data_IF_297968316649
#
_entry.id   IF_297968316649
#
_cell.length_a   1.000
_cell.length_b   1.000
_cell.length_c   1.000
_cell.angle_alpha   90.00
_cell.angle_beta   90.00
_cell.angle_gamma   90.00
#
_symmetry.space_group_name_H-M   'P 1'
#
loop_
_entity.id
_entity.type
_entity.pdbx_description
1 polymer ?
#
# COMPACT_ATOMS: atom_id res chain seq x y z
N UNK A 1 -5.56 -2.50 -16.42
CA UNK A 1 -4.68 -1.74 -17.31
C UNK A 1 -4.41 -0.71 -17.40
N UNK A 2 -3.23 -0.76 -16.07
CA UNK A 2 -2.78 0.61 -15.48
C UNK A 2 -2.40 1.30 -16.18
N UNK A 3 -2.82 2.83 -16.11
CA UNK A 3 -1.88 4.02 -17.50
C UNK A 3 -0.67 4.56 -16.17
N UNK A 4 0.47 4.19 -16.81
CA UNK A 4 1.48 4.48 -16.22
C UNK A 4 2.60 4.64 -16.95
N UNK A 5 2.55 4.72 -17.95
CA UNK A 5 4.22 4.78 -19.17
C UNK A 5 5.19 5.83 -18.69
N UNK A 6 5.68 5.12 -17.60
CA UNK A 6 7.08 5.59 -17.01
C UNK A 6 8.08 4.66 -17.57
N UNK A 7 8.29 5.60 -19.13
CA UNK A 7 9.92 4.72 -19.39
C UNK A 7 10.86 5.29 -18.46
N UNK A 8 10.98 4.07 -17.93
CA UNK A 8 12.84 4.16 -16.98
C UNK A 8 13.09 2.79 -16.34
N UNK A 9 14.43 3.03 -16.12
CA UNK A 9 15.06 1.79 -15.12
C UNK A 9 14.53 1.43 -14.18
N UNK A 10 14.26 -0.46 -14.04
CA UNK A 10 13.62 -0.71 -12.79
C UNK A 10 13.57 0.07 -11.74
N UNK A 11 12.94 0.51 -10.94
CA UNK A 11 12.50 0.92 -9.69
C UNK A 11 13.71 0.42 -8.53
N UNK A 12 14.41 1.01 -7.71
CA UNK A 12 15.19 0.30 -6.87
C UNK A 12 14.38 -0.63 -5.75
N UNK A 13 14.68 -1.87 -5.95
CA UNK A 13 14.02 -3.19 -5.26
C UNK A 13 13.24 -3.02 -3.62
N UNK A 14 13.81 -2.37 -3.12
CA UNK A 14 13.19 -1.50 -1.81
C UNK A 14 12.05 -0.76 -1.98
N UNK A 15 12.08 0.34 -2.99
CA UNK A 15 10.66 1.02 -3.71
C UNK A 15 9.83 -0.22 -3.92
N UNK A 16 10.09 -1.04 -5.17
CA UNK A 16 9.13 -1.95 -5.52
C UNK A 16 8.22 -3.03 -4.27
N UNK A 17 9.16 -2.92 -3.33
CA UNK A 17 8.38 -3.77 -2.33
C UNK A 17 7.53 -3.13 -1.05
N UNK A 18 8.10 -1.95 -1.36
CA UNK A 18 6.97 -0.75 -0.36
C UNK A 18 5.62 -0.58 -1.38
N UNK A 19 5.97 -0.63 -2.52
CA UNK A 19 4.56 -0.64 -3.31
C UNK A 19 3.67 -1.91 -3.35
N UNK A 20 4.59 -2.64 -3.50
CA UNK A 20 4.00 -4.46 -3.26
C UNK A 20 3.21 -4.04 -2.26
N UNK A 21 4.31 -4.02 -1.16
CA UNK A 21 3.23 -3.66 0.94
C UNK A 21 1.88 -3.22 0.36
N UNK A 22 1.83 -1.89 -0.04
CA UNK A 22 0.64 -1.22 -0.28
C UNK A 22 -0.82 -1.54 -0.60
N UNK A 23 -0.09 -2.34 -2.39
CA UNK A 23 -1.50 -3.23 -2.32
C UNK A 23 -2.36 -4.45 -1.11
N UNK A 24 -0.89 -5.34 -0.75
CA UNK A 24 -0.97 -5.93 0.17
C UNK A 24 -2.12 -5.56 1.91
N UNK A 25 -1.27 -4.27 2.27
CA UNK A 25 -2.49 -3.34 2.99
C UNK A 25 -3.22 -3.14 2.59
N UNK A 26 -3.82 -2.86 1.54
CA UNK A 26 -5.13 -2.33 0.88
C UNK A 26 -5.94 -3.60 0.84
N UNK A 27 -5.60 -4.31 0.49
CA UNK A 27 -6.30 -5.49 0.36
C UNK A 27 -6.51 -6.56 1.54
N UNK A 28 -5.76 -6.38 3.02
CA UNK A 28 -6.28 -7.07 3.83
C UNK A 28 -7.30 -5.79 4.74
N UNK A 29 -7.25 -4.63 4.43
CA UNK A 29 -8.04 -3.97 5.00
C UNK A 29 -9.54 -3.91 4.43
N UNK A 30 -9.55 -4.43 3.09
CA UNK A 30 -10.74 -4.63 2.65
C UNK A 30 -11.27 -5.76 3.09
N UNK A 31 -10.65 -6.83 3.45
CA UNK A 31 -11.03 -8.05 3.47
C UNK A 31 -11.50 -8.17 5.05
N UNK A 32 -10.77 -7.36 5.83
CA UNK A 32 -11.56 -7.13 7.17
C UNK A 32 -12.90 -6.19 7.42
N UNK A 33 -12.45 -5.29 6.12
CA UNK A 33 -14.24 -4.74 6.09
C UNK A 33 -15.08 -5.42 5.38
N UNK A 34 -14.76 -6.47 5.67
CA UNK A 34 -15.99 -7.53 4.75
C UNK A 34 -16.02 -7.32 3.14
N UNK A 35 -15.26 -6.97 2.52
CA UNK A 35 -15.46 -6.66 1.26
C UNK A 35 -14.24 -7.77 0.11
N UNK A 36 -14.45 -9.06 0.34
CA UNK A 36 -13.34 -9.94 0.06
C UNK A 36 -13.07 -9.79 -1.43
N UNK A 37 -14.00 -9.66 -2.45
CA UNK A 37 -14.09 -9.29 -3.88
C UNK A 37 -13.22 -8.23 -4.40
N UNK A 38 -13.16 -7.07 -2.97
CA UNK A 38 -12.16 -5.85 -3.59
C UNK A 38 -11.43 -6.32 -3.36
N UNK A 39 -10.81 -7.25 -1.70
CA UNK A 39 -9.33 -7.60 -1.42
C UNK A 39 -8.78 -8.22 -2.45
N UNK A 40 -9.82 -9.43 -3.35
CA UNK A 40 -8.78 -10.50 -4.14
C UNK A 40 -8.03 -9.41 -5.00
N UNK A 41 -8.58 -8.63 -5.98
CA UNK A 41 -7.62 -7.62 -6.92
C UNK A 41 -6.43 -6.97 -6.57
N UNK A 42 -6.09 -6.57 -5.36
CA UNK A 42 -5.02 -5.73 -4.67
C UNK A 42 -4.02 -7.18 -4.23
N UNK A 43 -4.86 -8.19 -3.41
CA UNK A 43 -3.65 -9.31 -3.05
C UNK A 43 -3.15 -10.22 -4.17
N UNK A 44 -3.67 -10.22 -5.14
CA UNK A 44 -2.52 -10.76 -6.79
C UNK A 44 -1.75 -9.70 -7.30
N UNK A 45 -1.41 -8.38 -6.76
CA UNK A 45 -0.89 -7.34 -7.45
C UNK A 45 0.19 -7.48 -7.21
N UNK A 46 0.86 -8.55 -6.14
CA UNK A 46 2.31 -8.87 -5.97
C UNK A 46 2.50 -9.67 -6.67
N UNK A 47 2.04 -10.66 -7.09
CA UNK A 47 2.37 -11.64 -8.05
C UNK A 47 1.66 -10.67 -9.48
N UNK A 48 1.08 -10.48 -9.78
CA UNK A 48 0.70 -9.85 -11.41
C UNK A 48 1.39 -8.50 -11.52
N UNK A 49 2.15 -8.29 -11.09
CA UNK A 49 3.29 -6.86 -11.99
C UNK A 49 4.00 -8.01 -12.73
N UNK A 50 3.37 -7.60 -13.94
CA UNK A 50 3.87 -8.43 -15.12
C UNK A 50 4.96 -8.60 -15.67
N UNK A 51 5.98 -7.59 -15.43
CA UNK A 51 6.82 -7.48 -16.27
C UNK A 51 8.11 -8.11 -15.23
N UNK A 52 8.74 -9.14 -16.14
CA UNK A 52 10.07 -10.14 -15.55
C UNK A 52 10.97 -9.11 -14.83
N UNK A 53 11.30 -7.66 -15.08
CA UNK A 53 12.27 -7.04 -15.16
C UNK A 53 11.97 -6.55 -13.48
N UNK A 54 10.35 -6.30 -13.04
CA UNK A 54 9.90 -5.96 -11.48
C UNK A 54 9.84 -7.32 -10.56
N UNK A 55 9.97 -8.15 -11.14
CA UNK A 55 10.03 -9.12 -10.20
C UNK A 55 11.75 -9.61 -10.11
N UNK A 56 12.82 -8.78 -10.73
CA UNK A 56 14.26 -9.02 -10.83
C UNK A 56 14.47 -8.84 -9.28
N UNK A 57 15.38 -9.62 -8.30
CA UNK A 57 16.00 -9.53 -7.35
C UNK A 57 15.01 -9.62 -6.34
N UNK A 58 13.22 -9.75 -6.46
CA UNK A 58 12.29 -10.11 -5.56
C UNK A 58 12.73 -11.10 -4.71
N UNK A 59 12.79 -12.56 -5.79
CA UNK A 59 12.71 -13.83 -5.11
C UNK A 59 13.92 -14.13 -4.38
N UNK A 60 15.07 -13.16 -4.55
CA UNK A 60 16.20 -13.36 -3.34
C UNK A 60 16.23 -12.86 -2.13
N UNK A 61 15.26 -12.41 -2.17
CA UNK A 61 15.05 -11.73 -0.78
C UNK A 61 13.39 -12.44 0.20
N UNK A 62 13.24 -13.60 -0.63
CA UNK A 62 12.13 -14.51 -0.24
C UNK A 62 11.01 -14.44 -0.44
N UNK A 63 10.32 -13.99 -1.60
CA UNK A 63 9.16 -14.35 -1.73
C UNK A 63 8.24 -15.14 -1.90
N UNK A 64 7.17 -15.28 -1.22
CA UNK A 64 6.14 -16.86 -1.58
C UNK A 64 4.70 -16.75 -2.29
N UNK A 65 4.96 -16.64 -4.02
CA UNK A 65 4.07 -15.94 -5.03
C UNK A 65 2.82 -17.14 -4.39
N UNK A 66 3.31 -18.26 -4.31
CA UNK A 66 2.31 -19.29 -4.08
C UNK A 66 1.07 -19.22 -2.33
N UNK A 67 1.75 -18.04 -1.88
CA UNK A 67 1.03 -17.52 -0.52
C UNK A 67 0.18 -16.78 -1.05
N UNK A 68 0.14 -15.48 -1.79
CA UNK A 68 -0.41 -14.88 -2.34
C UNK A 68 -1.51 -15.65 -3.71
N UNK A 69 -1.44 -16.18 -4.48
CA UNK A 69 -1.67 -16.78 -5.52
C UNK A 69 -3.16 -17.81 -4.93
N UNK A 70 -3.04 -18.26 -3.29
CA UNK A 70 -3.79 -18.99 -2.70
C UNK A 70 -5.07 -18.52 -1.74
N UNK A 71 -4.13 -17.23 -1.47
CA UNK A 71 -5.36 -15.91 -0.94
C UNK A 71 -5.92 -15.48 -1.76
N UNK A 72 -5.49 -15.18 -2.70
CA UNK A 72 -6.67 -14.46 -4.09
C UNK A 72 -7.41 -15.68 -4.69
N UNK A 73 -7.32 -16.78 -4.94
CA UNK A 73 -8.14 -17.99 -5.33
C UNK A 73 -8.82 -18.02 -4.73
N UNK A 74 -8.45 -18.05 -3.29
CA UNK A 74 -9.69 -18.44 -1.87
C UNK A 74 -10.35 -17.46 -1.66
N UNK A 75 -10.34 -15.99 -1.84
CA UNK A 75 -11.48 -15.00 -2.20
C UNK A 75 -11.95 -15.17 -3.15
N UNK A 76 -11.67 -15.40 -4.17
CA UNK A 76 -12.39 -15.44 -5.88
C UNK A 76 -13.82 -16.45 -5.50
N UNK A 77 -13.33 -17.83 -4.35
CA UNK A 77 -14.18 -18.71 -4.44
C UNK A 77 -15.00 -18.19 -3.49
N UNK A 78 -14.98 -17.23 -2.76
CA UNK A 78 -15.91 -16.83 -1.93
C UNK A 78 -15.67 -17.88 -0.43
N UNK A 79 -14.39 -18.23 0.03
CA UNK A 79 -14.38 -19.15 1.12
C UNK A 79 -14.15 -18.38 2.76
N UNK A 80 -14.69 -18.74 3.59
CA UNK A 80 -15.21 -17.87 4.80
C UNK A 80 -13.58 -17.30 5.25
N UNK A 81 -14.22 -16.18 5.68
CA UNK A 81 -12.64 -15.03 6.20
C UNK A 81 -12.30 -15.61 7.44
N UNK A 82 -12.69 -16.86 7.97
CA UNK A 82 -12.23 -17.29 9.27
C UNK A 82 -11.30 -18.01 8.81
N UNK A 83 -11.18 -19.23 7.70
CA UNK A 83 -10.42 -19.74 7.14
C UNK A 83 -9.50 -19.40 6.23
N UNK A 84 -9.30 -18.01 5.61
CA UNK A 84 -8.17 -17.11 4.85
C UNK A 84 -7.41 -16.41 6.04
N UNK A 85 -8.05 -16.46 7.18
CA UNK A 85 -7.00 -15.32 8.13
C UNK A 85 -5.25 -15.88 8.43
N UNK A 86 -5.32 -17.26 8.40
CA UNK A 86 -4.36 -17.64 8.72
C UNK A 86 -3.25 -17.20 7.74
N UNK A 87 -3.28 -17.81 5.90
CA UNK A 87 -3.00 -17.48 4.72
C UNK A 87 -2.64 -15.82 5.03
N UNK A 88 -3.46 -15.08 5.06
CA UNK A 88 -3.58 -13.58 4.96
C UNK A 88 -2.71 -12.92 5.86
N UNK A 89 -1.93 -13.72 7.42
CA UNK A 89 -1.07 -13.49 7.96
C UNK A 89 0.13 -14.06 8.31
N UNK A 90 0.28 -15.10 7.04
CA UNK A 90 1.23 -15.45 6.76
C UNK A 90 1.82 -14.28 5.22
N UNK A 91 0.82 -13.86 4.29
CA UNK A 91 1.15 -12.85 3.70
C UNK A 91 1.68 -11.73 4.15
N UNK A 92 0.96 -11.11 4.54
CA UNK A 92 1.51 -10.02 6.01
C UNK A 92 2.78 -10.22 6.69
N UNK A 93 3.25 -11.55 7.22
CA UNK A 93 4.16 -11.59 7.47
C UNK A 93 5.29 -11.74 6.26
N UNK A 94 5.42 -12.35 5.42
CA UNK A 94 6.52 -12.26 4.05
C UNK A 94 6.39 -11.12 3.51
N UNK A 95 5.38 -9.88 3.54
CA UNK A 95 5.53 -8.94 2.76
C UNK A 95 6.64 -8.11 4.40
N UNK A 96 6.21 -8.51 5.35
CA UNK A 96 7.40 -7.55 6.74
C UNK A 96 8.97 -8.00 6.53
N UNK A 97 8.91 -10.08 5.98
CA UNK A 97 10.31 -10.19 5.95
C UNK A 97 11.02 -9.49 4.66
N UNK A 98 10.27 -9.53 3.50
CA UNK A 98 10.23 -8.58 2.00
C UNK A 98 10.98 -7.16 2.09
N UNK A 99 10.22 -6.35 3.46
CA UNK A 99 10.62 -4.87 3.56
C UNK A 99 12.04 -5.02 4.43
N UNK A 100 12.35 -6.01 5.05
CA UNK A 100 13.47 -5.99 5.95
C UNK A 100 14.56 -6.48 5.08
N UNK A 101 14.27 -7.46 4.54
CA UNK A 101 15.90 -7.96 3.95
C UNK A 101 15.77 -7.04 2.38
N UNK A 102 14.45 -6.06 1.92
CA UNK A 102 15.07 -5.21 0.53
C UNK A 102 15.79 -3.91 1.25
N UNK A 103 15.54 -3.64 2.35
CA UNK A 103 16.33 -2.42 2.64
C UNK A 103 16.04 -1.09 2.59
N UNK A 104 16.96 -0.16 2.50
CA UNK A 104 16.69 1.09 1.39
C UNK A 104 16.77 2.29 2.74
N UNK A 105 17.13 2.92 2.51
CA UNK A 105 16.77 4.77 3.35
C UNK A 105 15.00 4.81 3.24
N UNK A 106 14.36 4.90 4.67
CA UNK A 106 12.99 5.25 5.18
C UNK A 106 12.38 6.15 4.14
N UNK A 107 13.59 7.35 4.50
CA UNK A 107 12.65 8.71 4.52
C UNK A 107 13.06 8.79 2.81
N UNK A 108 13.78 8.36 1.76
CA UNK A 108 13.71 8.15 0.54
C UNK A 108 12.33 6.91 -0.07
N UNK A 109 12.26 5.91 0.03
CA UNK A 109 10.72 5.11 0.72
C UNK A 109 9.66 5.68 0.61
N UNK A 110 9.40 6.49 2.27
CA UNK A 110 8.50 7.51 2.40
C UNK A 110 8.01 8.77 1.14
N UNK A 111 9.27 9.26 1.11
CA UNK A 111 8.77 9.93 0.23
C UNK A 111 8.31 9.67 -1.12
N UNK A 112 8.90 8.46 -2.20
CA UNK A 112 8.19 7.76 -2.86
C UNK A 112 6.91 7.56 -2.63
N UNK A 113 6.41 6.85 -1.44
CA UNK A 113 5.06 6.32 -1.63
C UNK A 113 4.11 7.86 -1.59
N UNK A 114 4.66 8.50 -1.16
CA UNK A 114 3.54 10.17 -0.71
C UNK A 114 2.97 10.90 -1.98
N UNK A 115 4.39 10.34 -2.99
CA UNK A 115 3.89 10.84 -4.40
C UNK A 115 2.61 9.61 -5.07
N UNK A 116 3.38 8.43 -4.47
CA UNK A 116 2.03 7.70 -5.42
C UNK A 116 0.84 7.77 -4.54
N UNK A 117 0.74 7.94 -3.36
CA UNK A 117 -0.14 8.64 -2.74
C UNK A 117 -1.59 9.48 -3.40
N UNK A 118 -0.90 10.53 -3.64
CA UNK A 118 -1.38 11.77 -4.05
C UNK A 118 -1.85 11.25 -6.06
N UNK A 119 -1.09 10.20 -6.38
CA UNK A 119 -0.93 10.30 -7.88
C UNK A 119 -2.38 8.91 -7.85
N UNK A 120 -2.36 7.87 -6.87
CA UNK A 120 -3.63 7.12 -7.22
C UNK A 120 -4.54 7.80 -6.43
N UNK A 121 -4.63 8.80 -5.59
CA UNK A 121 -6.12 9.14 -4.95
C UNK A 121 -6.68 10.11 -6.08
N UNK A 122 -5.70 11.00 -6.53
CA UNK A 122 -6.39 11.86 -7.54
C UNK A 122 -6.70 10.94 -9.10
N UNK A 123 -6.21 9.75 -9.37
CA UNK A 123 -7.14 8.98 -10.61
C UNK A 123 -8.31 7.79 -9.84
N UNK A 124 -8.06 8.04 -8.59
CA UNK A 124 -9.47 7.30 -7.55
C UNK A 124 -10.28 8.29 -7.34
N UNK A 125 -10.09 9.57 -7.11
CA UNK A 125 -11.93 10.29 -6.80
C UNK A 125 -11.42 11.69 -7.72
N UNK A 126 -12.90 11.46 -8.67
CA UNK A 126 -13.32 12.38 -9.54
C UNK A 126 -13.99 13.27 -8.78
N UNK A 127 -14.85 14.51 -8.95
CA UNK A 127 -16.09 15.28 -8.98
C UNK A 127 -16.69 14.65 -6.92
N UNK A 128 -15.58 14.59 -6.10
CA UNK A 128 -15.95 14.02 -4.81
C UNK A 128 -16.69 13.11 -5.08
N UNK A 129 -16.21 11.71 -5.82
CA UNK A 129 -16.62 10.57 -5.59
C UNK A 129 -15.20 9.63 -6.11
N UNK A 130 -15.33 8.32 -5.57
CA UNK A 130 -14.88 7.57 -5.71
C UNK A 130 -15.22 7.03 -7.03
N UNK A 131 -14.27 6.96 -8.21
CA UNK A 131 -14.65 7.22 -9.33
C UNK A 131 -13.59 5.44 -9.96
N UNK A 132 -12.63 5.71 -9.78
CA UNK A 132 -11.37 4.38 -9.79
C UNK A 132 -11.74 3.45 -8.46
N UNK A 133 -12.51 2.62 -7.56
CA UNK A 133 -11.98 2.29 -6.33
C UNK A 133 -10.68 1.34 -6.38
N UNK A 134 -9.76 0.55 -7.47
CA UNK A 134 -8.63 0.35 -7.06
C UNK A 134 -7.66 1.03 -6.66
N UNK A 135 -7.46 2.71 -7.28
CA UNK A 135 -6.57 3.32 -7.13
C UNK A 135 -6.79 4.19 -5.43
N UNK A 136 -7.88 4.45 -5.14
CA UNK A 136 -8.68 5.22 -4.42
C UNK A 136 -7.88 3.91 -3.21
N UNK A 137 -7.85 2.45 -2.64
CA UNK A 137 -7.94 1.78 -1.86
C UNK A 137 -6.18 1.65 -2.01
N UNK A 138 -5.66 1.90 -3.26
CA UNK A 138 -3.86 1.15 -2.86
C UNK A 138 -3.55 2.66 -2.56
N UNK A 139 -3.65 3.66 -2.79
CA UNK A 139 -3.50 5.20 -1.78
C UNK A 139 -3.53 5.33 -0.49
N UNK A 140 -4.93 4.13 -0.30
CA UNK A 140 -5.14 3.61 1.87
C UNK A 140 -3.62 2.69 1.98
N UNK A 141 -3.91 1.61 1.09
CA UNK A 141 -2.48 1.02 1.18
C UNK A 141 -1.12 1.60 1.16
N UNK A 142 -0.78 2.20 0.55
CA UNK A 142 0.74 2.90 0.72
C UNK A 142 0.63 4.38 1.65
N UNK A 143 -0.16 4.50 2.08
CA UNK A 143 -0.15 5.71 3.19
C UNK A 143 -0.54 4.89 4.98
N UNK A 144 -0.48 3.50 5.02
CA UNK A 144 -0.81 2.31 6.08
C UNK A 144 0.96 2.21 5.86
N UNK A 145 1.48 1.95 5.12
CA UNK A 145 2.59 1.04 4.52
C UNK A 145 3.93 2.20 5.49
N UNK A 146 3.59 3.32 4.72
CA UNK A 146 4.52 4.69 4.68
C UNK A 146 4.24 4.89 6.49
N UNK A 147 3.03 4.62 6.90
CA UNK A 147 2.87 4.92 8.50
C UNK A 147 3.76 4.07 9.03
N UNK A 148 3.57 2.50 9.15
CA UNK A 148 4.39 0.93 9.45
C UNK A 148 6.10 1.22 9.54
N UNK A 149 6.13 1.55 7.95
CA UNK A 149 7.64 2.13 7.85
C UNK A 149 8.40 3.57 8.92
N UNK A 150 7.36 4.02 9.03
CA UNK A 150 7.98 5.50 10.34
C UNK A 150 7.86 5.43 12.06
N UNK A 151 6.91 4.21 11.87
CA UNK A 151 7.05 3.75 13.41
C UNK A 151 8.38 3.29 13.97
N UNK A 152 8.81 2.45 13.07
CA UNK A 152 10.00 2.04 13.04
C UNK A 152 11.71 2.60 12.88
N UNK A 153 11.22 3.71 12.44
CA UNK A 153 12.18 4.67 12.85
C UNK A 153 12.61 5.10 14.31
N UNK A 154 13.90 4.49 15.26
CA UNK A 154 14.30 4.88 16.40
C UNK A 154 14.58 6.03 16.67
N UNK A 155 13.43 7.36 16.12
CA UNK A 155 13.72 8.66 16.40
C UNK A 155 12.74 9.48 16.86
N UNK A 156 13.27 9.62 18.01
CA UNK A 156 12.29 10.62 19.06
C UNK A 156 11.36 12.01 18.01
N UNK A 157 11.73 12.29 17.45
CA UNK A 157 11.52 13.32 16.33
C UNK A 157 10.57 12.80 15.48
N UNK A 158 10.88 11.70 14.66
CA UNK A 158 9.49 10.66 14.10
C UNK A 158 8.36 10.86 14.73
N UNK A 159 7.78 11.57 16.22
CA UNK A 159 6.57 11.46 16.68
C UNK A 159 5.76 12.55 15.63
N UNK A 160 6.26 13.44 15.33
CA UNK A 160 5.78 14.33 14.00
C UNK A 160 5.16 13.65 13.05
N UNK A 161 6.30 12.71 12.39
CA UNK A 161 6.06 12.26 11.21
C UNK A 161 5.15 11.79 11.10
N UNK A 162 4.99 11.00 12.80
CA UNK A 162 4.22 9.46 12.96
C UNK A 162 2.65 9.87 13.25
N UNK A 163 2.44 11.20 13.20
CA UNK A 163 1.24 11.85 13.89
C UNK A 163 0.78 12.13 12.41
N UNK A 164 1.11 13.06 11.38
CA UNK A 164 0.88 13.56 10.02
C UNK A 164 0.79 11.98 9.24
N UNK A 165 1.79 10.76 9.24
CA UNK A 165 1.19 9.88 9.00
C UNK A 165 -0.49 9.41 9.23
N UNK A 166 -0.55 9.14 10.82
CA UNK A 166 -1.54 8.69 11.02
C UNK A 166 -2.92 9.36 10.90
N UNK A 167 -2.65 11.16 10.81
CA UNK A 167 -3.77 11.71 10.17
C UNK A 167 -4.26 11.30 8.63
N UNK A 168 -2.61 10.94 7.94
CA UNK A 168 -3.36 10.76 6.78
C UNK A 168 -4.04 9.38 6.43
N UNK A 169 -3.77 8.60 6.96
CA UNK A 169 -4.73 7.41 7.01
C UNK A 169 -5.93 7.30 7.60
N UNK A 170 -6.40 8.41 8.46
CA UNK A 170 -7.34 8.61 9.22
C UNK A 170 -8.13 9.23 8.03
N UNK A 171 -7.74 9.75 6.79
CA UNK A 171 -8.89 10.35 6.06
C UNK A 171 -9.98 9.51 5.12
N UNK A 172 -9.68 8.31 5.35
CA UNK A 172 -10.18 7.32 4.79
C UNK A 172 -11.30 6.59 6.06
N UNK A 173 -12.04 6.23 5.75
CA UNK A 173 -13.83 5.55 6.84
C UNK A 173 -12.62 4.84 7.36
N UNK A 174 -13.43 4.51 9.10
CA UNK A 174 -12.25 3.51 9.56
C UNK A 174 -13.51 1.89 9.21
N UNK A 175 -14.41 1.96 8.47
CA UNK A 175 -14.81 1.29 7.72
C UNK A 175 -13.84 0.28 7.20
N UNK A 176 -12.55 1.04 6.10
CA UNK A 176 -11.66 0.25 5.38
C UNK A 176 -11.90 1.41 4.23
N UNK A 177 -11.32 1.21 3.14
CA UNK A 177 -11.55 2.05 2.25
C UNK A 177 -12.35 1.38 1.08
N UNK A 178 -13.41 1.02 1.26
CA UNK A 178 -14.76 0.48 0.49
C UNK A 178 -14.81 1.59 -0.66
N UNK A 179 -15.06 1.11 -1.93
CA UNK A 179 -15.65 1.53 -2.94
C UNK A 179 -16.36 2.56 -3.27
N UNK A 180 -17.67 2.29 -1.92
CA UNK A 180 -18.65 3.17 -1.90
C UNK A 180 -18.63 4.16 -0.74
N UNK A 181 -17.25 4.01 -0.27
CA UNK A 181 -16.77 5.55 0.66
C UNK A 181 -16.86 6.57 -0.26
N UNK A 182 -17.49 7.47 0.91
CA UNK A 182 -17.42 9.65 0.69
C UNK A 182 -16.50 9.75 0.74
N UNK A 183 -15.03 9.82 -0.49
CA UNK A 183 -14.27 10.33 -0.37
C UNK A 183 -13.83 11.48 0.21
N UNK A 184 -12.21 12.11 0.95
CA UNK A 184 -12.04 13.63 1.36
C UNK A 184 -11.62 14.43 -0.36
N UNK A 185 -11.70 15.72 -0.62
CA UNK A 185 -11.29 16.23 -1.03
C UNK A 185 -9.97 15.97 -1.78
N UNK A 186 -9.36 15.57 -2.97
CA UNK A 186 -8.27 15.66 -3.23
C UNK A 186 -6.69 16.59 -2.88
N UNK A 187 -7.43 17.69 -2.39
CA UNK A 187 -6.57 18.85 -2.53
C UNK A 187 -6.44 18.96 -0.69
N UNK A 188 -7.08 17.87 -0.07
CA UNK A 188 -7.10 17.95 1.21
C UNK A 188 -6.36 16.64 1.74
N UNK A 189 -6.35 15.34 0.61
CA UNK A 189 -4.89 14.47 0.68
C UNK A 189 -4.00 15.02 0.32
N UNK A 190 -3.81 16.08 -0.45
CA UNK A 190 -2.34 16.50 -0.95
C UNK A 190 -1.81 17.28 -0.25
N UNK A 191 -3.03 17.89 0.77
CA UNK A 191 -2.41 18.72 1.82
C UNK A 191 -1.10 18.13 2.83
N UNK A 192 -2.26 17.12 3.07
CA UNK A 192 -2.25 16.07 4.37
C UNK A 192 -0.55 15.76 3.98
N UNK A 193 -0.26 14.76 2.53
CA UNK A 193 0.77 14.28 2.32
C UNK A 193 1.85 15.39 2.20
N UNK A 194 1.54 16.43 1.88
CA UNK A 194 2.84 17.79 2.36
C UNK A 194 2.98 17.67 3.28
N UNK A 195 2.25 17.93 4.42
CA UNK A 195 2.59 17.87 6.10
C UNK A 195 3.93 17.19 6.38
N UNK A 196 2.99 15.56 5.93
CA UNK A 196 3.86 14.23 5.94
C UNK A 196 5.62 14.33 5.07
N UNK A 197 5.85 14.86 4.14
CA UNK A 197 6.77 15.78 3.72
C UNK A 197 7.42 16.60 4.43
N UNK A 198 6.64 17.51 5.13
CA UNK A 198 7.45 18.34 5.96
C UNK A 198 7.99 18.30 6.92
N UNK A 199 7.20 16.95 8.03
CA UNK A 199 7.56 16.30 8.68
C UNK A 199 8.97 15.55 8.42
N UNK A 200 8.81 14.44 7.37
CA UNK A 200 10.29 14.11 6.92
C UNK A 200 11.58 14.34 6.89
N UNK A 201 11.18 15.67 6.37
CA UNK A 201 12.21 16.11 5.99
C UNK A 201 13.29 17.12 7.42
N UNK A 202 12.31 17.33 8.34
CA UNK A 202 12.52 17.99 9.55
C UNK A 202 13.41 16.50 10.45
N UNK A 203 13.48 15.52 9.78
CA UNK A 203 14.67 14.23 10.45
C UNK A 203 15.70 14.59 9.64
N UNK A 204 17.03 13.85 11.11
CA UNK A 204 18.15 14.26 10.72
C UNK A 204 18.48 13.60 9.04
#
# INVERSE_FOLDING_TARGET
GEGGHHDMETLPVEKRVAFMSGHVEAGLALFRAGAPDQAAQHLLHPVSETHASERAGIDALGFEPAVFEAVSKALEEGRPAAELEPQLKKAEANMALMQEKAGGDTKIIIEYLMGTVVDEYGVGVQDGKVTDPGEFQDAFGFSVVAMKMAKRLDDPKAADLNRELKALVAMWPAGGPLADSTPKPVAEVAAQTSKVLLALSALP
#
